data_IF_556295472319
#
_entry.id   IF_556295472319
#
_cell.length_a   1.000
_cell.length_b   1.000
_cell.length_c   1.000
_cell.angle_alpha   90.00
_cell.angle_beta   90.00
_cell.angle_gamma   90.00
#
_symmetry.space_group_name_H-M   'P 1'
#
loop_
_entity.id
_entity.type
_entity.pdbx_description
1 polymer ?
#
# COMPACT_ATOMS: atom_id res chain seq x y z
N UNK A 1 -4.11 -9.97 -14.89
CA UNK A 1 -4.87 -9.97 -16.15
C UNK A 1 -3.04 -10.01 -17.10
N UNK A 2 -3.15 -10.92 -18.01
CA UNK A 2 -1.85 -11.31 -18.71
C UNK A 2 -1.22 -10.14 -19.42
N UNK A 3 -0.12 -9.79 -19.10
CA UNK A 3 0.81 -9.11 -20.32
C UNK A 3 0.36 -9.38 -21.95
N UNK A 4 -0.34 -10.83 -22.45
CA UNK A 4 -0.60 -10.98 -23.77
C UNK A 4 -1.96 -11.14 -24.10
N UNK A 5 -2.88 -10.37 -23.06
CA UNK A 5 -4.05 -10.26 -23.69
C UNK A 5 -4.93 -12.05 -23.12
N UNK A 6 -3.94 -13.05 -22.80
CA UNK A 6 -4.43 -14.15 -22.43
C UNK A 6 -4.14 -14.43 -20.73
N UNK A 7 -4.96 -14.61 -20.09
CA UNK A 7 -5.08 -14.76 -18.37
C UNK A 7 -3.81 -15.85 -18.41
N UNK A 8 -3.03 -15.56 -17.30
CA UNK A 8 -2.26 -16.37 -16.81
C UNK A 8 -2.78 -17.17 -15.21
N UNK A 9 -3.02 -18.80 -15.27
CA UNK A 9 -3.25 -18.96 -14.08
C UNK A 9 -1.59 -19.70 -13.59
N UNK A 10 -1.86 -19.05 -12.01
CA UNK A 10 -0.61 -19.80 -11.20
C UNK A 10 -1.53 -20.49 -9.97
N UNK A 11 -0.89 -21.56 -9.45
CA UNK A 11 -1.17 -22.42 -8.37
C UNK A 11 -0.59 -22.47 -7.66
N UNK A 12 -1.72 -21.82 -6.06
CA UNK A 12 -1.11 -21.77 -4.94
C UNK A 12 -1.74 -23.41 -4.48
N UNK A 13 -1.03 -23.52 -3.39
CA UNK A 13 -1.44 -24.23 -2.25
C UNK A 13 -1.30 -23.23 -0.90
N UNK A 14 -2.45 -23.67 -0.24
CA UNK A 14 -3.27 -23.02 0.99
C UNK A 14 -2.08 -22.27 1.75
N UNK A 15 -1.15 -23.37 2.30
CA UNK A 15 -0.06 -23.14 3.11
C UNK A 15 0.99 -22.48 2.43
N UNK A 16 1.69 -22.68 0.83
CA UNK A 16 2.13 -22.03 0.73
C UNK A 16 2.32 -20.58 0.63
N UNK A 17 1.05 -20.59 -0.18
CA UNK A 17 0.58 -18.70 -0.15
C UNK A 17 0.39 -18.16 1.00
N UNK A 18 0.18 -18.26 1.99
CA UNK A 18 0.17 -17.96 3.31
C UNK A 18 1.08 -17.82 4.08
N UNK A 19 1.92 -18.59 3.47
CA UNK A 19 3.28 -18.75 4.48
C UNK A 19 4.11 -17.52 3.85
N UNK A 20 4.38 -17.54 2.54
CA UNK A 20 5.03 -16.68 1.25
C UNK A 20 4.17 -15.14 1.59
N UNK A 21 2.95 -14.58 1.85
CA UNK A 21 2.32 -14.06 2.31
C UNK A 21 3.01 -13.32 3.38
N UNK A 22 2.82 -14.08 4.79
CA UNK A 22 3.23 -13.86 5.74
C UNK A 22 4.62 -13.49 6.40
N UNK A 23 5.76 -14.14 5.36
CA UNK A 23 7.34 -13.86 5.55
C UNK A 23 7.27 -12.55 4.66
N UNK A 24 7.11 -12.24 3.07
CA UNK A 24 7.16 -10.91 2.62
C UNK A 24 6.54 -10.10 3.15
N UNK A 25 5.54 -10.14 3.64
CA UNK A 25 4.57 -8.55 4.31
C UNK A 25 6.26 -8.53 5.32
N UNK A 26 6.44 -9.79 6.54
CA UNK A 26 7.41 -9.29 8.24
C UNK A 26 8.74 -9.06 7.43
N UNK A 27 9.42 -8.96 6.30
CA UNK A 27 10.40 -9.09 6.17
C UNK A 27 10.54 -7.29 5.07
N UNK A 28 9.94 -7.28 4.01
CA UNK A 28 9.62 -6.16 3.10
C UNK A 28 9.48 -4.94 4.14
N UNK A 29 8.67 -5.21 5.03
CA UNK A 29 8.02 -3.60 5.72
C UNK A 29 9.00 -3.52 7.09
N UNK A 30 9.78 -4.87 7.48
CA UNK A 30 10.02 -4.27 8.85
C UNK A 30 9.05 -4.61 10.01
N UNK A 31 8.08 -4.85 10.19
CA UNK A 31 7.05 -4.74 10.57
C UNK A 31 7.06 -4.50 12.20
N UNK A 32 6.71 -3.76 13.19
CA UNK A 32 6.57 -3.28 14.47
C UNK A 32 5.09 -4.02 14.60
N UNK A 33 5.31 -4.33 16.61
CA UNK A 33 4.18 -4.90 16.74
C UNK A 33 3.22 -3.72 16.96
N UNK A 34 3.57 -2.03 17.15
CA UNK A 34 2.67 -1.31 17.22
C UNK A 34 2.70 -0.38 16.18
N UNK A 35 3.22 -1.22 14.95
CA UNK A 35 3.35 -0.29 13.40
C UNK A 35 1.55 -0.24 13.27
N UNK A 36 1.13 0.83 12.35
CA UNK A 36 0.19 0.70 11.64
C UNK A 36 0.19 0.98 10.14
N UNK A 37 -0.36 0.01 9.51
CA UNK A 37 -0.09 -0.11 7.97
C UNK A 37 -1.17 -0.10 7.44
N UNK A 38 -1.42 0.62 6.19
CA UNK A 38 -2.05 0.93 5.11
C UNK A 38 -1.87 0.99 4.07
N UNK A 39 -2.44 -0.21 3.06
CA UNK A 39 -2.37 -0.64 1.83
C UNK A 39 -3.47 0.00 0.94
N UNK A 40 -3.18 0.92 -0.41
CA UNK A 40 -4.21 1.41 -1.09
C UNK A 40 -4.69 0.49 -2.21
N UNK A 41 -4.45 -0.32 -2.21
CA UNK A 41 -5.32 -2.04 -3.43
C UNK A 41 -6.31 -1.79 -3.09
N UNK A 42 -6.72 -2.02 -4.25
CA UNK A 42 -8.27 -2.66 -4.30
C UNK A 42 -8.36 -4.31 -3.47
N UNK A 43 -8.96 -4.47 -2.94
CA UNK A 43 -9.25 -5.98 -2.43
C UNK A 43 -9.25 -7.25 -3.53
N UNK A 44 -10.14 -6.86 -4.21
CA UNK A 44 -10.22 -7.37 -6.00
C UNK A 44 -9.08 -8.13 -6.61
N UNK A 45 -8.03 -7.63 -6.26
CA UNK A 45 -6.33 -8.06 -6.91
C UNK A 45 -5.58 -8.53 -5.67
N UNK A 46 -5.08 -8.99 -6.39
CA UNK A 46 -3.81 -9.97 -5.84
C UNK A 46 -3.33 -9.37 -4.46
N UNK A 47 -2.85 -8.03 -5.35
CA UNK A 47 -1.93 -7.36 -4.03
C UNK A 47 -2.81 -6.60 -2.72
N UNK A 48 -4.27 -6.50 -2.95
CA UNK A 48 -4.94 -6.64 -2.11
C UNK A 48 -5.33 -7.73 -1.03
N UNK A 49 -5.31 -8.55 -2.11
CA UNK A 49 -5.27 -10.35 -0.96
C UNK A 49 -3.84 -10.27 -0.29
N UNK A 50 -2.91 -10.46 -0.57
CA UNK A 50 -1.73 -10.48 -0.25
C UNK A 50 -1.38 -9.54 0.88
N UNK A 51 -1.26 -8.18 0.67
CA UNK A 51 -1.33 -6.71 1.38
C UNK A 51 -2.43 -6.22 2.49
N UNK A 52 -3.35 -6.71 2.17
CA UNK A 52 -4.35 -5.83 2.52
C UNK A 52 -4.66 -6.78 3.94
N UNK A 53 -4.75 -7.68 3.33
CA UNK A 53 -5.72 -9.22 4.34
C UNK A 53 -4.46 -10.26 5.06
N UNK A 54 -4.05 -11.16 4.09
CA UNK A 54 -3.49 -12.27 4.46
C UNK A 54 -2.09 -11.55 4.99
N UNK A 55 -1.40 -10.80 4.45
CA UNK A 55 -0.04 -10.80 4.98
C UNK A 55 0.08 -9.84 6.32
N UNK A 56 -0.54 -8.70 6.55
CA UNK A 56 -0.97 -7.76 7.60
C UNK A 56 -1.14 -8.92 9.12
N UNK A 57 -2.43 -9.71 8.64
CA UNK A 57 -3.70 -10.28 9.39
C UNK A 57 -2.61 -11.19 10.00
N UNK A 58 -1.77 -12.49 9.07
CA UNK A 58 -0.96 -13.33 9.62
C UNK A 58 -0.28 -13.07 10.71
N UNK A 59 0.57 -11.66 10.59
CA UNK A 59 1.70 -10.93 11.30
C UNK A 59 1.17 -10.54 12.72
N UNK A 60 -0.60 -10.52 12.78
CA UNK A 60 -1.03 -9.81 14.01
C UNK A 60 -0.42 -8.03 13.42
N UNK A 61 -0.59 -7.51 12.37
CA UNK A 61 -0.28 -5.88 12.14
C UNK A 61 -1.93 -5.38 12.42
N UNK A 62 -1.76 -4.39 12.91
CA UNK A 62 -2.53 -3.35 12.41
C UNK A 62 -2.78 -2.87 11.22
N UNK A 63 -3.99 -3.21 10.73
CA UNK A 63 -4.29 -2.69 9.01
C UNK A 63 -5.64 -1.56 9.18
N UNK A 64 -5.13 -0.59 8.35
CA UNK A 64 -6.14 0.22 8.07
C UNK A 64 -6.89 -0.59 6.52
N UNK A 65 -8.34 -0.19 6.79
CA UNK A 65 -9.33 -0.04 5.40
C UNK A 65 -9.69 0.72 5.11
N UNK A 66 -9.57 1.19 3.66
CA UNK A 66 -10.03 2.78 3.20
C UNK A 66 -11.14 2.46 2.44
N UNK A 67 -12.40 2.59 2.23
CA UNK A 67 -13.26 2.94 1.38
C UNK A 67 -13.61 4.08 0.87
N UNK A 68 -13.20 4.47 -0.15
CA UNK A 68 -13.37 5.95 -1.17
C UNK A 68 -11.55 6.08 -1.84
N UNK A 69 -11.96 7.37 -2.60
CA UNK A 69 -10.87 7.79 -3.53
C UNK A 69 -9.91 8.43 -2.89
N UNK A 70 -8.49 7.86 -3.31
CA UNK A 70 -7.60 8.67 -2.48
C UNK A 70 -7.13 9.75 -2.77
N UNK A 71 -8.12 11.01 -3.98
CA UNK A 71 -8.21 11.99 -4.11
C UNK A 71 -9.37 12.39 -3.57
N UNK A 72 -10.14 12.45 -3.09
CA UNK A 72 -11.71 13.14 -2.64
C UNK A 72 -11.71 13.25 -1.22
N UNK A 73 -12.07 14.43 -0.25
CA UNK A 73 -12.68 15.54 -0.96
C UNK A 73 -11.34 16.46 -1.79
N UNK A 74 -9.77 15.78 -1.49
CA UNK A 74 -9.32 16.83 -2.23
C UNK A 74 -7.76 15.77 -1.89
N UNK A 75 -6.83 16.25 -2.66
CA UNK A 75 -5.44 15.68 -3.36
C UNK A 75 -4.45 15.69 -1.66
N UNK A 76 -5.17 15.81 -0.75
CA UNK A 76 -4.25 15.99 0.51
C UNK A 76 -4.37 14.43 1.60
N UNK A 77 -5.98 13.62 0.60
CA UNK A 77 -6.53 13.13 1.38
C UNK A 77 -5.40 11.77 1.74
N UNK A 78 -4.85 11.29 1.18
CA UNK A 78 -3.77 10.03 1.56
C UNK A 78 -3.01 10.53 3.09
N UNK A 79 -2.98 11.78 2.41
CA UNK A 79 -1.64 12.74 3.52
C UNK A 79 -2.61 12.66 5.23
N UNK A 80 -3.71 13.34 5.14
CA UNK A 80 -4.42 13.38 6.04
C UNK A 80 -5.06 12.04 6.84
N UNK A 81 -5.19 11.20 6.08
CA UNK A 81 -5.32 9.44 6.58
C UNK A 81 -4.17 9.31 7.22
N UNK A 82 -3.15 9.25 6.61
CA UNK A 82 -1.51 9.04 7.26
C UNK A 82 -1.63 9.88 8.91
N UNK A 83 -1.64 11.12 8.91
CA UNK A 83 -1.73 12.02 9.82
C UNK A 83 -2.74 11.50 11.40
N UNK A 84 -3.96 11.49 10.73
CA UNK A 84 -5.13 10.66 11.25
C UNK A 84 -4.99 9.99 12.54
N UNK A 85 -4.43 8.88 11.29
CA UNK A 85 -4.52 7.37 12.28
C UNK A 85 -2.90 7.03 12.34
N UNK A 86 -2.12 7.94 12.21
CA UNK A 86 -0.50 7.81 12.57
C UNK A 86 0.25 6.76 11.91
N UNK A 87 -0.38 6.43 10.49
CA UNK A 87 0.35 5.18 10.11
C UNK A 87 1.54 5.49 9.70
N UNK A 88 2.41 4.11 9.78
CA UNK A 88 3.72 4.06 10.12
C UNK A 88 4.33 3.32 8.50
N UNK A 89 3.04 2.83 7.43
CA UNK A 89 3.15 2.23 6.37
C UNK A 89 2.68 2.35 5.87
N UNK A 90 2.76 2.85 4.52
CA UNK A 90 1.93 3.23 3.79
C UNK A 90 2.12 2.35 2.10
N UNK A 91 1.40 1.59 1.75
CA UNK A 91 1.44 0.69 0.37
C UNK A 91 0.85 1.01 -0.90
N UNK A 92 1.53 1.82 -1.73
CA UNK A 92 0.58 2.34 -2.91
C UNK A 92 0.82 1.56 -4.67
N UNK A 93 0.26 1.93 -5.10
CA UNK A 93 0.74 1.77 -6.57
C UNK A 93 2.14 3.63 -7.06
N UNK A 94 2.77 3.16 -8.06
CA UNK A 94 3.10 4.37 -8.70
C UNK A 94 2.73 4.94 -9.30
N UNK A 95 1.32 4.89 -10.10
CA UNK A 95 0.40 5.22 -10.58
C UNK A 95 -0.55 6.56 -9.45
N UNK A 96 -0.42 5.69 -9.04
CA UNK A 96 -1.73 6.42 -7.42
C UNK A 96 -0.27 8.11 -7.34
N UNK A 97 0.86 7.39 -6.89
CA UNK A 97 1.82 8.46 -6.47
C UNK A 97 1.61 9.71 -7.68
N UNK A 98 1.61 8.78 -8.95
CA UNK A 98 2.09 10.02 -10.32
C UNK A 98 0.91 10.89 -10.27
N UNK A 99 -0.21 10.06 -9.57
CA UNK A 99 -2.03 11.11 -9.69
C UNK A 99 -1.80 11.94 -8.50
N UNK A 100 -0.89 11.99 -7.85
CA UNK A 100 -0.81 12.70 -6.25
C UNK A 100 -0.13 13.98 -6.78
N UNK A 101 0.81 13.83 -7.54
CA UNK A 101 2.50 14.58 -7.83
C UNK A 101 2.09 15.46 -8.83
N UNK A 102 0.83 14.92 -9.39
CA UNK A 102 0.10 16.31 -11.10
C UNK A 102 -0.67 17.15 -10.30
N UNK A 103 -1.21 17.11 -8.80
CA UNK A 103 -1.63 18.03 -8.04
C UNK A 103 -0.41 19.16 -7.28
N UNK A 104 0.60 18.86 -7.33
CA UNK A 104 1.60 19.77 -6.79
C UNK A 104 1.90 19.30 -5.47
N UNK A 105 3.34 20.11 -4.81
CA UNK A 105 3.45 19.85 -3.74
C UNK A 105 2.53 19.96 -2.39
N UNK A 106 1.78 21.40 -2.73
CA UNK A 106 0.78 21.96 -1.41
C UNK A 106 -0.21 20.91 -0.82
N UNK A 107 -0.37 20.06 -1.16
CA UNK A 107 -1.21 18.55 -0.72
C UNK A 107 -0.55 18.00 0.59
N UNK A 108 0.60 17.75 0.04
CA UNK A 108 1.80 17.07 0.85
C UNK A 108 1.83 17.60 1.88
N UNK A 109 2.48 18.76 1.77
CA UNK A 109 3.08 20.24 2.57
C UNK A 109 2.00 20.47 3.85
N UNK A 110 0.68 20.83 3.60
CA UNK A 110 -0.64 20.63 4.64
C UNK A 110 -0.24 19.40 5.47
N UNK A 111 0.09 18.79 5.58
CA UNK A 111 0.37 17.73 6.49
C UNK A 111 1.47 17.14 6.81
N UNK A 112 1.95 16.77 8.25
CA UNK A 112 3.51 16.77 9.02
C UNK A 112 3.83 15.05 8.51
N UNK A 113 2.92 14.10 8.59
CA UNK A 113 2.81 12.62 8.59
C UNK A 113 4.19 12.22 9.17
N UNK A 114 4.54 12.65 10.20
CA UNK A 114 5.62 12.51 11.76
C UNK A 114 5.79 10.80 12.04
N UNK A 115 4.91 10.37 11.69
CA UNK A 115 4.31 9.07 12.29
C UNK A 115 4.91 7.80 10.99
N UNK A 116 4.78 8.25 9.72
CA UNK A 116 5.40 7.66 8.13
C UNK A 116 7.04 7.57 8.20
N UNK A 117 7.20 5.85 8.81
CA UNK A 117 8.51 5.15 8.27
C UNK A 117 8.98 4.68 7.08
N UNK A 118 7.62 4.37 6.52
CA UNK A 118 8.07 3.28 5.39
C UNK A 118 7.11 3.53 4.41
N UNK A 119 7.24 4.31 2.92
CA UNK A 119 6.30 4.74 2.44
C UNK A 119 7.23 3.54 0.72
N UNK A 120 6.06 2.37 0.66
CA UNK A 120 6.30 1.21 -0.57
C UNK A 120 5.14 1.55 -2.15
N UNK A 121 5.95 1.15 -2.77
CA UNK A 121 4.96 0.93 -4.11
C UNK A 121 5.24 -0.24 -4.65
N UNK A 122 3.86 -0.49 -5.37
CA UNK A 122 3.82 -2.36 -5.94
C UNK A 122 3.19 -2.05 -7.40
N UNK A 123 2.87 -3.19 -8.17
CA UNK A 123 2.42 -3.33 -9.23
C UNK A 123 3.53 -3.33 -10.53
N UNK A 124 4.15 -2.34 -10.70
CA UNK A 124 4.95 -1.21 -11.74
C UNK A 124 6.37 -1.25 -11.02
N UNK A 125 7.12 -0.60 -12.06
CA UNK A 125 8.22 -0.21 -11.97
C UNK A 125 7.88 1.91 -11.45
N UNK A 126 8.73 2.21 -10.57
CA UNK A 126 8.52 3.32 -10.59
C UNK A 126 9.97 4.23 -10.70
N UNK A 127 8.97 5.67 -11.49
CA UNK A 127 10.16 6.00 -12.13
C UNK A 127 11.06 7.02 -11.41
N UNK A 128 12.39 7.64 -11.45
CA UNK A 128 12.85 8.27 -10.81
C UNK A 128 12.19 9.37 -10.18
N UNK A 129 11.83 10.21 -10.73
CA UNK A 129 10.74 11.22 -10.66
C UNK A 129 9.81 11.57 -9.35
N UNK A 130 9.46 10.36 -9.63
CA UNK A 130 7.99 9.71 -8.53
C UNK A 130 8.76 9.22 -7.12
N UNK A 131 10.42 8.56 -7.04
CA UNK A 131 10.74 8.28 -5.75
C UNK A 131 11.37 9.35 -5.79
N UNK A 132 11.85 10.45 -5.73
CA UNK A 132 12.40 11.65 -4.84
C UNK A 132 11.69 12.41 -4.37
#
# INVERSE_FOLDING_TARGET
SGSTGKPKGVLHTTAGYLLGAHISFKYLFGIKSDDKYWCTADVGWITGHTYILYGPLSNGATTLMFEGVPTYPSASRCWEVCDKYQINIFYTAPTAIRALMAQGDEPVLKTERNSLRVLGTVGEPINPEAWD
#
